data_IF_823800686533
#
_entry.id   IF_823800686533
#
_cell.length_a   1.000
_cell.length_b   1.000
_cell.length_c   1.000
_cell.angle_alpha   90.00
_cell.angle_beta   90.00
_cell.angle_gamma   90.00
#
_symmetry.space_group_name_H-M   'P 1'
#
loop_
_entity.id
_entity.type
_entity.pdbx_description
1 polymer ?
#
# COMPACT_ATOMS: atom_id res chain seq x y z
N UNK A 1 -11.18 8.87 23.10
CA UNK A 1 -12.45 7.44 23.47
C UNK A 1 -12.06 6.66 21.68
N UNK A 2 -12.76 7.39 20.80
CA UNK A 2 -12.78 6.68 19.22
C UNK A 2 -11.43 6.43 18.49
N UNK A 3 -10.76 7.54 18.37
CA UNK A 3 -9.78 8.05 17.54
C UNK A 3 -8.75 7.10 18.51
N UNK A 4 -8.47 6.87 19.56
CA UNK A 4 -7.52 6.12 20.08
C UNK A 4 -7.49 4.23 20.37
N UNK A 5 -9.15 4.22 20.37
CA UNK A 5 -9.78 2.87 20.10
C UNK A 5 -9.49 2.34 18.32
N UNK A 6 -9.55 2.98 17.71
CA UNK A 6 -9.70 2.60 15.90
C UNK A 6 -7.89 3.11 15.98
N UNK A 7 -7.10 3.74 16.49
CA UNK A 7 -5.29 3.53 16.70
C UNK A 7 -4.84 2.05 17.20
N UNK A 8 -5.74 1.60 18.17
CA UNK A 8 -5.20 0.27 18.82
C UNK A 8 -5.69 -0.75 17.90
N UNK A 9 -7.05 -0.20 17.15
CA UNK A 9 -7.61 -1.88 16.17
C UNK A 9 -6.43 -1.61 14.95
N UNK A 10 -5.73 -0.42 14.77
CA UNK A 10 -4.96 -0.77 13.48
C UNK A 10 -3.52 -1.11 14.05
N UNK A 11 -3.19 -0.60 15.11
CA UNK A 11 -1.75 -1.38 15.79
C UNK A 11 -1.86 -2.65 15.70
N UNK A 12 -3.05 -3.41 16.06
CA UNK A 12 -3.40 -4.82 16.14
C UNK A 12 -3.24 -6.04 14.89
N UNK A 13 -4.12 -5.48 14.18
CA UNK A 13 -3.85 -5.52 13.01
C UNK A 13 -2.62 -5.44 11.81
N UNK A 14 -2.22 -4.18 12.34
CA UNK A 14 -0.75 -4.02 11.63
C UNK A 14 0.44 -5.52 12.26
N UNK A 15 0.38 -6.28 13.22
CA UNK A 15 1.04 -6.97 13.93
C UNK A 15 0.76 -8.24 13.81
N UNK A 16 -0.68 -8.70 13.72
CA UNK A 16 -0.67 -9.80 13.89
C UNK A 16 -2.13 -9.80 12.60
N UNK A 17 -2.44 -11.32 11.91
CA UNK A 17 -3.47 -11.80 11.54
C UNK A 17 -4.63 -12.52 12.46
N UNK A 18 -5.77 -10.88 11.90
CA UNK A 18 -6.92 -11.66 12.80
C UNK A 18 -8.01 -11.80 12.06
N UNK A 19 -8.74 -12.76 12.04
CA UNK A 19 -9.57 -13.39 11.30
C UNK A 19 -11.28 -12.76 11.34
N UNK A 20 -11.41 -12.51 12.76
CA UNK A 20 -12.89 -12.11 13.49
C UNK A 20 -12.68 -10.87 14.13
N UNK A 21 -14.06 -10.25 14.06
CA UNK A 21 -14.28 -9.01 14.81
C UNK A 21 -14.42 -9.38 16.46
N UNK A 22 -14.35 -10.52 16.95
CA UNK A 22 -14.75 -11.22 17.92
C UNK A 22 -13.53 -11.22 18.66
N UNK A 23 -12.21 -12.08 17.80
CA UNK A 23 -10.58 -11.58 18.53
C UNK A 23 -10.37 -10.15 18.76
N UNK A 24 -11.03 -9.21 17.72
CA UNK A 24 -10.62 -8.02 17.89
C UNK A 24 -11.22 -7.31 18.82
N UNK A 25 -12.52 -7.75 19.41
CA UNK A 25 -12.84 -7.33 20.62
C UNK A 25 -12.72 -7.85 21.71
N UNK A 26 -12.29 -9.22 21.79
CA UNK A 26 -11.36 -9.89 23.06
C UNK A 26 -9.65 -9.03 23.47
N UNK A 27 -9.13 -8.84 22.19
CA UNK A 27 -7.94 -7.66 22.15
C UNK A 27 -8.21 -6.75 22.83
N UNK A 28 -9.05 -5.76 22.61
CA UNK A 28 -9.80 -4.64 23.33
C UNK A 28 -10.27 -4.74 24.32
N UNK A 29 -10.71 -5.82 24.68
CA UNK A 29 -10.90 -5.98 25.78
C UNK A 29 -10.12 -6.31 26.92
N UNK A 30 -8.93 -7.15 27.02
CA UNK A 30 -7.57 -7.63 27.24
C UNK A 30 -6.40 -6.02 27.44
N UNK A 31 -6.85 -4.72 26.67
CA UNK A 31 -6.34 -3.39 26.46
C UNK A 31 -7.23 -2.52 27.41
N UNK A 32 -8.23 -3.10 28.27
CA UNK A 32 -9.31 -2.32 28.88
C UNK A 32 -10.10 -1.46 28.15
N UNK A 33 -10.33 -1.98 27.08
CA UNK A 33 -11.27 -0.83 26.08
C UNK A 33 -12.52 -2.25 25.75
N UNK A 34 -14.04 -2.03 26.69
CA UNK A 34 -15.28 -2.49 26.02
C UNK A 34 -15.69 -1.93 24.95
N UNK A 35 -16.45 -2.51 23.75
CA UNK A 35 -17.37 -2.63 22.74
C UNK A 35 -18.42 -3.34 22.51
N UNK A 36 -19.45 -2.54 21.88
CA UNK A 36 -20.39 -3.52 21.77
C UNK A 36 -19.87 -3.78 20.10
N UNK A 37 -20.34 -4.59 19.32
CA UNK A 37 -20.36 -5.43 18.29
C UNK A 37 -20.56 -4.48 17.07
N UNK A 38 -22.02 -3.55 17.27
CA UNK A 38 -22.02 -2.24 16.79
C UNK A 38 -21.19 -1.43 16.43
N UNK A 39 -20.58 -1.15 17.99
CA UNK A 39 -19.74 -0.08 17.52
C UNK A 39 -18.35 -0.48 16.59
N UNK A 40 -17.57 -1.77 17.25
CA UNK A 40 -16.69 -2.71 16.17
C UNK A 40 -16.85 -2.32 14.62
N UNK A 41 -18.06 -2.49 14.20
CA UNK A 41 -18.45 -2.87 13.12
C UNK A 41 -18.52 -1.84 12.53
N UNK A 42 -18.67 -0.13 13.12
CA UNK A 42 -18.75 0.72 12.07
C UNK A 42 -17.48 1.04 12.43
N UNK A 43 -16.49 1.07 13.53
CA UNK A 43 -15.01 1.39 13.60
C UNK A 43 -14.36 0.82 12.31
N UNK A 44 -14.36 -0.48 11.82
CA UNK A 44 -13.97 -1.58 11.35
C UNK A 44 -13.91 -1.00 10.01
N UNK A 45 -15.34 -0.50 9.21
CA UNK A 45 -16.01 0.14 8.18
C UNK A 45 -15.29 1.29 8.20
N UNK A 46 -15.28 2.12 9.03
CA UNK A 46 -14.59 3.64 9.00
C UNK A 46 -12.95 3.48 9.01
N UNK A 47 -12.47 2.77 9.37
CA UNK A 47 -11.40 2.33 9.04
C UNK A 47 -10.73 2.21 7.84
N UNK A 48 -11.51 1.27 7.03
CA UNK A 48 -11.63 0.92 5.46
C UNK A 48 -10.87 -0.41 5.52
N UNK A 49 -11.15 -1.23 6.52
CA UNK A 49 -9.88 -2.79 6.67
C UNK A 49 -10.91 -3.67 5.38
N UNK A 50 -9.77 -4.35 4.73
CA UNK A 50 -10.34 -5.20 3.81
C UNK A 50 -10.18 -6.96 4.23
N UNK A 51 -10.87 -7.36 3.85
CA UNK A 51 -10.41 -9.19 4.37
C UNK A 51 -9.87 -9.66 3.18
N UNK A 52 -8.44 -10.19 3.34
CA UNK A 52 -8.05 -11.02 2.70
C UNK A 52 -7.56 -12.62 3.15
N UNK A 53 -6.72 -13.47 2.27
CA UNK A 53 -6.73 -14.81 2.48
C UNK A 53 -5.33 -14.74 2.81
N UNK A 54 -4.61 -15.67 3.40
CA UNK A 54 -3.66 -16.41 3.56
C UNK A 54 -2.77 -17.44 2.48
N UNK A 55 -1.77 -17.84 2.51
CA UNK A 55 -1.67 -18.89 1.84
C UNK A 55 -2.25 -19.86 2.16
N UNK A 56 -2.74 -20.34 3.31
CA UNK A 56 -3.56 -21.65 3.92
C UNK A 56 -4.95 -21.28 3.50
N UNK A 57 -5.78 -20.15 2.39
CA UNK A 57 -7.16 -19.64 2.59
C UNK A 57 -7.13 -19.03 3.73
N UNK A 58 -7.24 -18.99 4.79
CA UNK A 58 -7.46 -18.42 6.21
C UNK A 58 -8.16 -16.72 5.88
N UNK A 59 -9.23 -16.48 6.37
CA UNK A 59 -9.60 -15.42 5.90
C UNK A 59 -9.01 -14.35 7.14
N UNK A 60 -8.64 -12.80 7.25
CA UNK A 60 -7.47 -12.08 7.69
C UNK A 60 -8.19 -10.69 7.34
N UNK A 61 -8.69 -9.98 8.52
CA UNK A 61 -8.27 -8.31 8.34
C UNK A 61 -7.07 -7.86 7.96
N UNK A 62 -7.11 -7.19 7.29
CA UNK A 62 -5.79 -6.00 6.82
C UNK A 62 -6.06 -4.31 6.64
N UNK A 63 -5.49 -3.71 6.79
CA UNK A 63 -5.42 -2.14 6.80
C UNK A 63 -5.50 -1.70 5.04
N UNK A 64 -6.13 -1.05 4.61
CA UNK A 64 -6.03 -0.34 3.35
C UNK A 64 -4.85 -0.16 3.17
N UNK A 65 -3.59 0.14 3.77
CA UNK A 65 -2.44 0.15 3.60
C UNK A 65 -2.34 -0.90 2.74
N UNK A 66 -2.70 -1.26 1.33
CA UNK A 66 -1.99 -1.61 0.19
C UNK A 66 -0.53 -1.87 0.52
N UNK A 67 0.00 -2.84 1.10
CA UNK A 67 1.34 -3.60 0.74
C UNK A 67 1.41 -4.15 -0.87
N UNK A 68 1.01 -2.30 -1.68
CA UNK A 68 1.46 -2.55 -2.72
C UNK A 68 2.86 -2.63 -2.69
N UNK A 69 3.25 -3.78 -3.58
CA UNK A 69 5.20 -3.96 -3.80
C UNK A 69 5.54 -2.40 -3.58
N UNK A 70 6.35 -1.85 -2.89
CA UNK A 70 7.58 -1.04 -2.89
C UNK A 70 8.23 -1.34 -3.77
N UNK A 71 8.42 -0.23 -4.81
CA UNK A 71 9.92 -0.44 -5.64
C UNK A 71 11.35 -1.07 -5.26
N UNK A 72 11.48 -2.15 -5.72
CA UNK A 72 13.45 -1.83 -5.42
C UNK A 72 13.65 -0.74 -5.45
N UNK A 73 14.45 -0.94 -4.19
CA UNK A 73 15.28 0.43 -3.73
C UNK A 73 16.67 1.14 -4.70
N UNK A 74 16.93 -0.41 -5.32
CA UNK A 74 17.78 0.24 -6.46
C UNK A 74 17.50 1.09 -7.88
N UNK A 75 15.64 0.92 -7.57
CA UNK A 75 15.07 1.81 -8.94
C UNK A 75 15.59 3.73 -8.31
N UNK A 76 15.65 3.98 -7.42
CA UNK A 76 16.34 5.55 -6.64
C UNK A 76 17.67 5.67 -7.27
N UNK A 77 18.63 4.59 -7.30
CA UNK A 77 19.83 5.47 -8.07
C UNK A 77 19.75 5.89 -9.48
N UNK A 78 18.66 5.13 -10.17
CA UNK A 78 18.35 5.98 -11.52
C UNK A 78 17.69 6.98 -11.61
N UNK A 79 16.81 7.37 -10.73
CA UNK A 79 15.80 8.29 -10.80
C UNK A 79 16.31 9.83 -10.01
N UNK A 80 16.63 10.97 -10.99
CA UNK A 80 17.02 12.26 -10.88
C UNK A 80 16.12 13.12 -10.42
N UNK A 81 14.81 12.97 -10.79
CA UNK A 81 13.44 13.64 -10.77
C UNK A 81 12.46 12.91 -10.86
N UNK A 82 11.28 12.76 -9.84
CA UNK A 82 9.81 12.95 -10.28
C UNK A 82 8.74 13.34 -10.60
N UNK A 83 7.64 13.63 -11.67
CA UNK A 83 6.60 14.28 -11.42
C UNK A 83 5.73 13.63 -11.59
N UNK A 84 4.52 13.35 -11.07
CA UNK A 84 3.41 13.27 -10.97
C UNK A 84 2.06 13.98 -12.22
N UNK A 85 1.63 12.68 -13.40
CA UNK A 85 0.35 13.45 -13.78
C UNK A 85 -0.94 12.99 -13.52
N UNK A 86 -2.08 12.67 -12.38
CA UNK A 86 -2.92 11.98 -12.33
C UNK A 86 -2.24 10.46 -12.00
N UNK A 87 -2.64 9.51 -12.96
CA UNK A 87 -2.34 8.11 -12.65
C UNK A 87 -1.02 7.46 -13.48
N UNK A 88 -0.39 8.62 -13.99
CA UNK A 88 0.97 8.38 -14.41
C UNK A 88 2.57 9.47 -13.11
N UNK A 89 3.54 8.26 -13.45
CA UNK A 89 4.18 9.14 -13.42
C UNK A 89 5.68 9.52 -14.49
N UNK A 90 6.60 10.36 -14.31
CA UNK A 90 7.33 10.74 -15.25
C UNK A 90 8.78 10.98 -14.44
N UNK A 91 9.50 9.92 -14.51
CA UNK A 91 10.86 9.70 -14.08
C UNK A 91 12.17 10.47 -15.61
N UNK A 92 12.70 11.35 -14.35
CA UNK A 92 14.15 11.44 -15.41
C UNK A 92 14.96 10.86 -14.78
N UNK A 93 16.26 10.41 -15.67
CA UNK A 93 17.39 9.58 -15.44
C UNK A 93 18.34 10.15 -16.51
N UNK A 94 19.91 9.27 -15.91
CA UNK A 94 20.72 9.93 -16.65
C UNK A 94 20.52 9.39 -18.25
N UNK A 95 21.01 10.07 -19.21
CA UNK A 95 20.91 9.70 -20.36
C UNK A 95 21.29 8.10 -21.08
N UNK A 96 20.63 7.16 -21.71
CA UNK A 96 20.45 6.29 -21.72
C UNK A 96 20.12 4.98 -20.79
N UNK A 97 19.42 5.69 -19.61
CA UNK A 97 19.54 4.55 -18.17
C UNK A 97 17.60 4.41 -18.29
N UNK A 98 16.93 5.13 -19.42
CA UNK A 98 15.18 5.00 -18.71
C UNK A 98 15.06 3.66 -19.02
N UNK A 99 15.19 2.86 -20.19
CA UNK A 99 15.58 1.59 -20.51
C UNK A 99 15.62 0.75 -19.46
N UNK A 100 16.74 0.78 -18.86
CA UNK A 100 17.32 -0.01 -18.05
C UNK A 100 16.31 -0.06 -16.59
N UNK A 101 15.84 1.21 -15.94
CA UNK A 101 15.04 1.53 -15.10
C UNK A 101 13.79 0.88 -15.27
N UNK A 102 12.89 0.81 -16.68
CA UNK A 102 11.96 0.26 -17.06
C UNK A 102 11.83 -1.23 -16.92
N UNK A 103 12.94 -1.77 -17.63
CA UNK A 103 13.31 -3.49 -17.45
C UNK A 103 13.30 -3.67 -15.47
N UNK A 104 14.16 -2.43 -14.45
CA UNK A 104 13.93 -2.77 -13.35
C UNK A 104 12.18 -3.25 -12.64
N UNK A 105 11.30 -1.83 -12.64
CA UNK A 105 10.27 -1.95 -12.66
C UNK A 105 9.08 -2.73 -13.30
N UNK A 106 9.43 -3.31 -14.28
CA UNK A 106 8.16 -4.08 -15.26
C UNK A 106 9.15 -5.60 -14.48
N UNK A 107 10.17 -6.05 -14.24
CA UNK A 107 10.43 -7.40 -13.32
C UNK A 107 10.24 -7.26 -12.33
N UNK A 108 9.83 -6.26 -11.67
CA UNK A 108 9.29 -6.60 -9.96
C UNK A 108 7.71 -7.28 -10.22
N UNK A 109 7.18 -7.43 -11.60
CA UNK A 109 5.68 -7.87 -11.27
C UNK A 109 4.82 -7.07 -10.43
N UNK A 110 5.23 -5.62 -10.38
CA UNK A 110 3.73 -5.09 -9.49
C UNK A 110 2.56 -4.85 -10.27
N UNK A 111 1.59 -5.23 -9.79
CA UNK A 111 0.17 -5.52 -10.33
C UNK A 111 -0.50 -4.20 -10.69
N UNK A 112 0.08 -3.20 -9.95
CA UNK A 112 -0.68 -1.80 -9.55
C UNK A 112 0.09 -0.80 -10.47
N UNK A 113 0.89 -1.33 -11.04
CA UNK A 113 2.20 -0.65 -12.65
C UNK A 113 1.01 -1.86 -13.90
N UNK A 114 0.53 -0.71 -14.66
CA UNK A 114 -0.01 -1.32 -15.45
C UNK A 114 1.08 -1.55 -17.01
N UNK A 115 1.95 -0.59 -17.14
CA UNK A 115 3.13 -0.93 -17.79
C UNK A 115 4.39 0.25 -17.50
N UNK A 116 4.95 0.28 -18.79
CA UNK A 116 5.94 1.37 -18.68
C UNK A 116 6.44 1.76 -20.13
N UNK A 117 6.85 3.22 -20.24
CA UNK A 117 7.10 3.54 -21.98
C UNK A 117 8.67 4.45 -21.62
N UNK A 118 9.87 3.93 -22.03
CA UNK A 118 11.06 4.50 -21.92
C UNK A 118 11.42 5.28 -23.26
N UNK A 119 11.91 6.73 -23.03
CA UNK A 119 12.36 7.01 -24.12
C UNK A 119 13.49 7.41 -23.91
N UNK A 120 14.70 7.87 -24.60
CA UNK A 120 16.33 7.92 -24.04
C UNK A 120 16.94 8.80 -22.48
N UNK A 121 16.05 9.63 -21.54
CA UNK A 121 16.39 9.95 -20.20
C UNK A 121 15.07 9.99 -19.75
N UNK A 122 13.88 9.95 -19.72
CA UNK A 122 12.03 10.12 -19.47
C UNK A 122 11.76 8.18 -19.59
N UNK A 123 11.46 8.24 -18.71
CA UNK A 123 10.84 6.64 -18.18
C UNK A 123 8.80 7.40 -17.80
N UNK A 124 8.29 6.76 -18.75
CA UNK A 124 6.57 6.71 -18.40
C UNK A 124 6.03 5.60 -17.90
N UNK A 125 5.62 5.88 -16.22
CA UNK A 125 4.96 4.64 -15.22
C UNK A 125 3.41 4.88 -15.52
N UNK A 126 3.08 4.21 -16.23
CA UNK A 126 1.04 4.05 -16.08
C UNK A 126 1.27 3.27 -14.71
N UNK A 127 0.40 3.72 -13.77
CA UNK A 127 -0.56 3.34 -12.77
C UNK A 127 -1.63 2.78 -13.10
N UNK A 128 -2.36 2.15 -12.11
CA UNK A 128 -3.91 1.40 -12.10
C UNK A 128 -4.86 2.69 -12.05
N UNK A 129 -4.21 3.81 -10.81
CA UNK A 129 -5.41 4.69 -11.08
C UNK A 129 -4.42 5.77 -9.83
N UNK A 130 -5.03 7.40 -9.28
CA UNK A 130 -3.89 8.53 -9.26
C UNK A 130 -3.52 7.86 -7.98
N UNK A 131 -4.34 6.86 -6.78
CA UNK A 131 -3.80 6.56 -5.33
C UNK A 131 -2.55 6.19 -5.43
N UNK A 132 -2.77 5.34 -6.24
CA UNK A 132 -1.14 4.39 -6.60
C UNK A 132 -0.31 4.94 -7.19
N UNK A 133 -0.42 5.92 -7.51
CA UNK A 133 0.46 7.20 -8.47
C UNK A 133 1.07 7.71 -7.37
N UNK A 134 0.71 8.73 -6.84
CA UNK A 134 0.50 9.39 -5.83
C UNK A 134 1.71 8.49 -4.40
N UNK A 135 1.32 7.32 -4.16
CA UNK A 135 2.03 6.69 -3.22
C UNK A 135 3.38 6.14 -3.91
N UNK A 136 3.08 5.37 -5.35
CA UNK A 136 4.98 5.44 -5.61
C UNK A 136 5.96 6.71 -5.72
N UNK A 137 5.48 7.62 -6.12
CA UNK A 137 5.78 9.28 -5.74
C UNK A 137 6.29 9.35 -4.75
N UNK A 138 5.71 9.17 -3.68
CA UNK A 138 6.62 9.46 -2.06
C UNK A 138 7.35 8.13 -1.47
N UNK A 139 7.92 7.41 -2.75
CA UNK A 139 8.67 6.68 -2.09
C UNK A 139 9.62 7.54 -2.38
N UNK A 140 10.28 8.31 -3.74
CA UNK A 140 11.18 8.77 -4.29
C UNK A 140 11.59 10.26 -3.52
N UNK A 141 11.06 10.49 -2.32
CA UNK A 141 10.87 11.39 -1.41
C UNK A 141 11.63 11.34 -0.05
#
# INVERSE_FOLDING_TARGET
>A
MKRDRQAVIKQMISREKIGTQEEIKQRLEAEGITVTQATLSRDLREIGLLKLRDEEGRLYYSLSEHVLPSLDPTVKDYVKSVSRAQFMLVLHTELGEADVLANLIDSDGNPEILGTVAGADTLLVICKDAMVAEKLESEFH
#
